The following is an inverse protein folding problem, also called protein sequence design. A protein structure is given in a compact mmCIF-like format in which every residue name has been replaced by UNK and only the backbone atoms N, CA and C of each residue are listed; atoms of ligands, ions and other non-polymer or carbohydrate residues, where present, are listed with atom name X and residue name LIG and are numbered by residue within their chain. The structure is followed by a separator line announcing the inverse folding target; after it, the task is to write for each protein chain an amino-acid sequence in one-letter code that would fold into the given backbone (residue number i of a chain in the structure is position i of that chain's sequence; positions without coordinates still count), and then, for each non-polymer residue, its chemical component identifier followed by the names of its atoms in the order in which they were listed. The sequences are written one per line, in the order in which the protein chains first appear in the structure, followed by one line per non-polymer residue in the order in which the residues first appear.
data_IF_981221612065
#
_entry.id   IF_981221612065
#
_cell.length_a   1.000
_cell.length_b   1.000
_cell.length_c   1.000
_cell.angle_alpha   90.00
_cell.angle_beta   90.00
_cell.angle_gamma   90.00
#
_symmetry.space_group_name_H-M   'P 1'
#
loop_
_entity.id
_entity.type
_entity.pdbx_description
1 polymer ?
#
# COMPACT_ATOMS: atom_id res chain seq x y z
N UNK A 1 -3.89 -12.09 33.95
CA UNK A 1 -3.66 -10.82 33.42
C UNK A 1 -3.80 -10.90 31.83
N UNK A 2 -5.28 -10.30 31.60
CA UNK A 2 -5.55 -10.24 30.16
C UNK A 2 -4.66 -9.53 28.95
N UNK A 3 -3.89 -10.02 28.57
CA UNK A 3 -3.04 -9.07 27.58
C UNK A 3 -3.46 -9.33 25.89
N UNK A 4 -3.55 -7.92 25.33
CA UNK A 4 -4.42 -7.95 24.26
C UNK A 4 -3.24 -6.90 23.02
N UNK A 5 -3.42 -6.83 21.62
CA UNK A 5 -2.71 -5.82 21.06
C UNK A 5 -3.36 -4.75 20.92
N UNK A 6 -2.99 -3.55 20.78
CA UNK A 6 -3.03 -2.14 20.91
C UNK A 6 -4.41 -2.14 19.60
N UNK A 7 -4.44 -2.31 18.26
CA UNK A 7 -5.63 -2.59 17.30
C UNK A 7 -6.65 -3.25 18.17
N UNK A 8 -6.91 -4.48 18.49
CA UNK A 8 -7.52 -4.94 19.59
C UNK A 8 -8.42 -4.20 20.46
N UNK A 9 -7.89 -3.22 21.23
CA UNK A 9 -8.36 -3.02 22.54
C UNK A 9 -8.43 -1.77 22.12
N UNK A 10 -8.55 -1.11 20.48
CA UNK A 10 -9.23 -0.18 20.51
C UNK A 10 -10.59 -0.37 19.43
N UNK A 11 -10.01 -1.71 19.02
CA UNK A 11 -11.46 -2.50 18.40
C UNK A 11 -12.82 -2.74 19.43
N UNK A 12 -12.03 -2.88 20.42
CA UNK A 12 -13.21 -3.57 21.27
C UNK A 12 -13.46 -1.97 22.22
N UNK A 13 -13.16 -1.20 22.72
CA UNK A 13 -13.63 -0.03 22.80
C UNK A 13 -14.20 0.87 22.07
N UNK A 14 -13.96 1.14 20.61
CA UNK A 14 -15.06 1.22 19.89
C UNK A 14 -16.08 0.84 19.48
N UNK A 15 -15.97 -0.73 19.67
CA UNK A 15 -17.15 -1.41 20.28
C UNK A 15 -18.32 -1.26 21.24
N UNK A 16 -17.42 -0.74 22.31
CA UNK A 16 -17.88 -0.63 23.59
C UNK A 16 -18.80 0.87 23.35
N UNK A 17 -18.23 1.88 22.80
CA UNK A 17 -18.72 2.93 22.50
C UNK A 17 -20.01 3.00 21.66
N UNK A 18 -20.03 2.03 20.47
CA UNK A 18 -21.42 1.71 19.94
C UNK A 18 -22.72 0.94 20.12
N UNK A 19 -21.92 -0.45 21.00
CA UNK A 19 -23.30 -0.88 21.77
C UNK A 19 -23.71 -0.21 22.87
N UNK A 20 -23.07 0.76 23.26
CA UNK A 20 -23.92 2.13 24.50
C UNK A 20 -24.29 3.01 24.28
N UNK A 21 -23.83 2.73 23.11
CA UNK A 21 -24.64 4.90 22.22
C UNK A 21 -23.93 5.97 23.17
N UNK A 22 -22.98 6.07 23.39
CA UNK A 22 -21.92 6.96 23.81
C UNK A 22 -21.92 7.94 22.78
N UNK A 23 -21.41 7.47 21.46
CA UNK A 23 -21.46 8.91 20.95
C UNK A 23 -22.76 9.61 20.75
N UNK A 24 -22.80 11.32 20.28
CA UNK A 24 -23.91 12.34 20.53
C UNK A 24 -24.12 12.08 19.03
N UNK A 25 -25.54 12.08 18.53
CA UNK A 25 -26.22 12.42 17.47
C UNK A 25 -25.88 13.75 17.08
N UNK A 26 -26.22 14.36 17.68
CA UNK A 26 -25.92 16.06 16.81
C UNK A 26 -24.43 16.16 16.59
N UNK A 27 -23.28 15.67 16.96
CA UNK A 27 -22.30 16.04 16.95
C UNK A 27 -21.13 14.35 17.45
N UNK A 28 -21.09 13.87 16.38
CA UNK A 28 -20.34 12.54 15.59
C UNK A 28 -19.16 12.51 16.09
N UNK A 29 -18.24 13.44 16.26
CA UNK A 29 -16.97 13.40 16.68
C UNK A 29 -16.90 13.26 18.48
N UNK A 30 -17.80 13.38 18.93
CA UNK A 30 -17.70 13.99 20.42
C UNK A 30 -18.51 12.57 21.30
N UNK A 31 -17.93 11.91 22.50
CA UNK A 31 -18.67 11.14 22.78
C UNK A 31 -18.41 11.65 24.36
N UNK A 32 -19.38 10.86 24.66
CA UNK A 32 -20.03 10.75 26.54
C UNK A 32 -19.89 9.74 27.27
N UNK A 33 -18.72 9.86 27.72
CA UNK A 33 -17.67 8.82 28.75
C UNK A 33 -18.93 8.52 29.67
N UNK A 34 -18.95 7.65 30.28
CA UNK A 34 -19.53 7.37 31.41
C UNK A 34 -18.43 8.01 32.60
N UNK A 35 -18.91 8.00 34.10
CA UNK A 35 -18.34 8.33 35.03
C UNK A 35 -17.03 7.73 35.40
N UNK A 36 -17.23 6.63 35.51
CA UNK A 36 -15.81 5.37 35.32
C UNK A 36 -14.69 5.95 34.53
N UNK A 37 -15.24 5.74 33.24
CA UNK A 37 -14.28 6.01 32.30
C UNK A 37 -14.11 7.60 31.74
N UNK A 38 -14.79 8.78 32.37
CA UNK A 38 -14.32 9.87 32.57
C UNK A 38 -13.49 10.13 33.62
N UNK A 39 -13.24 9.59 34.40
CA UNK A 39 -11.86 9.45 35.57
C UNK A 39 -10.44 9.05 35.30
N UNK A 40 -10.85 8.04 33.70
CA UNK A 40 -9.42 7.67 33.56
C UNK A 40 -8.73 8.01 32.24
N UNK A 41 -10.04 8.74 31.59
CA UNK A 41 -9.74 9.46 30.38
C UNK A 41 -9.78 11.50 30.43
N UNK A 42 -9.53 11.58 32.22
CA UNK A 42 -9.96 13.14 32.26
C UNK A 42 -11.11 13.98 32.24
N UNK A 43 -12.04 13.60 31.39
CA UNK A 43 -13.16 14.23 31.23
C UNK A 43 -14.86 13.54 30.44
N UNK A 44 -15.89 14.04 30.97
CA UNK A 44 -16.74 13.85 30.59
C UNK A 44 -17.31 13.75 29.38
N UNK A 45 -16.65 14.58 28.46
CA UNK A 45 -16.67 14.63 27.06
C UNK A 45 -15.54 14.92 26.19
N UNK A 46 -15.15 14.40 25.30
CA UNK A 46 -13.98 13.57 24.59
C UNK A 46 -13.96 13.60 23.25
N UNK A 47 -13.10 13.67 22.22
CA UNK A 47 -13.00 13.61 20.78
C UNK A 47 -12.78 11.96 20.67
N UNK A 48 -13.22 10.93 19.66
CA UNK A 48 -12.99 9.31 19.36
C UNK A 48 -11.64 9.66 19.34
N UNK A 49 -10.93 10.60 18.45
CA UNK A 49 -9.62 10.61 18.06
C UNK A 49 -8.87 11.02 19.67
N UNK A 50 -8.85 11.72 20.55
CA UNK A 50 -8.41 12.01 21.56
C UNK A 50 -8.62 10.89 22.38
N UNK A 51 -9.60 10.45 22.28
CA UNK A 51 -9.70 8.88 23.57
C UNK A 51 -9.11 8.10 22.29
N UNK A 52 -8.49 7.81 21.40
CA UNK A 52 -7.77 6.64 20.82
C UNK A 52 -6.45 6.84 21.16
N UNK A 53 -6.32 7.96 21.08
CA UNK A 53 -4.64 8.64 21.55
C UNK A 53 -4.33 8.36 23.08
N UNK A 54 -4.94 8.41 23.52
CA UNK A 54 -5.39 8.39 25.07
C UNK A 54 -4.93 6.68 25.40
N UNK A 55 -5.86 5.91 24.89
CA UNK A 55 -5.86 4.47 25.42
C UNK A 55 -4.54 4.29 25.04
N UNK A 56 -3.79 4.87 23.72
CA UNK A 56 -2.07 4.38 23.79
C UNK A 56 -1.05 5.01 25.00
N UNK A 57 -1.99 5.43 25.79
CA UNK A 57 -1.36 5.92 26.67
C UNK A 57 -1.11 5.30 28.16
N UNK A 58 -2.19 4.68 28.33
CA UNK A 58 -3.12 3.78 29.36
C UNK A 58 -2.52 2.32 28.95
N UNK A 59 -1.91 1.93 28.20
CA UNK A 59 -1.14 0.41 27.52
C UNK A 59 -0.05 0.23 27.77
N UNK A 60 0.62 -0.51 29.56
CA UNK A 60 2.09 -0.66 29.03
C UNK A 60 2.30 -1.84 28.56
N UNK A 61 4.05 -1.79 28.52
CA UNK A 61 4.61 -3.17 27.70
C UNK A 61 4.31 -3.89 29.09
N UNK A 62 4.26 -5.60 28.25
CA UNK A 62 4.60 -6.59 28.99
C UNK A 62 5.50 -6.73 30.16
N UNK A 63 5.05 -6.62 31.46
CA UNK A 63 6.60 -6.73 32.35
C UNK A 63 7.44 -7.60 31.99
N UNK A 64 8.88 -7.83 32.42
CA UNK A 64 9.42 -8.62 32.06
C UNK A 64 9.11 -10.10 33.37
N UNK A 65 9.39 -11.90 32.73
CA UNK A 65 9.42 -12.37 33.91
C UNK A 65 10.49 -12.67 34.87
N UNK A 66 10.44 -11.97 35.98
CA UNK A 66 11.44 -11.84 37.18
C UNK A 66 11.50 -12.95 38.18
N UNK A 67 12.28 -14.28 37.82
CA UNK A 67 12.55 -14.98 38.64
C UNK A 67 13.69 -15.17 39.21
N UNK A 68 13.29 -14.92 40.71
CA UNK A 68 14.11 -14.49 42.37
C UNK A 68 14.68 -16.13 42.97
N UNK A 69 15.85 -16.25 42.89
CA UNK A 69 16.17 -17.34 43.23
C UNK A 69 17.28 -17.28 44.27
N UNK A 70 16.95 -18.06 45.78
CA UNK A 70 17.91 -17.96 46.73
C UNK A 70 18.36 -18.70 47.02
N UNK A 71 20.24 -18.68 47.16
CA UNK A 71 20.27 -20.15 47.19
C UNK A 71 20.76 -20.21 48.57
N UNK A 72 20.32 -20.95 49.38
CA UNK A 72 20.58 -21.93 50.51
C UNK A 72 22.07 -22.57 50.48
N UNK A 73 23.32 -22.68 51.79
CA UNK A 73 24.26 -23.15 51.47
C UNK A 73 24.31 -23.89 52.37
N UNK A 74 23.28 -24.08 53.17
CA UNK A 74 23.42 -25.16 54.69
C UNK A 74 21.87 -25.88 54.77
N UNK A 75 21.84 -26.93 54.25
CA UNK A 75 21.25 -28.07 54.18
C UNK A 75 21.07 -29.27 53.45
N UNK A 76 20.47 -30.35 53.96
CA UNK A 76 20.60 -31.43 53.38
C UNK A 76 20.16 -31.26 51.65
N UNK A 77 20.94 -31.51 50.53
CA UNK A 77 20.55 -31.31 48.94
C UNK A 77 20.17 -30.33 48.47
N UNK A 78 19.95 -29.82 47.41
CA UNK A 78 19.47 -28.49 47.29
C UNK A 78 17.59 -29.34 46.26
N UNK A 79 17.05 -28.39 46.76
CA UNK A 79 15.62 -28.53 46.65
C UNK A 79 15.67 -28.78 45.05
N UNK A 80 15.00 -29.92 44.28
CA UNK A 80 14.53 -29.80 42.93
C UNK A 80 14.23 -28.48 42.59
N UNK A 81 14.98 -28.65 40.79
CA UNK A 81 14.97 -27.23 40.03
C UNK A 81 13.72 -26.84 39.87
N UNK A 82 13.54 -25.33 40.39
CA UNK A 82 12.49 -24.66 40.24
C UNK A 82 12.17 -24.90 38.66
N UNK A 83 11.32 -25.67 38.20
CA UNK A 83 11.27 -25.48 36.80
C UNK A 83 9.62 -24.49 36.57
N UNK A 84 9.86 -23.35 35.89
CA UNK A 84 8.73 -22.30 35.16
C UNK A 84 8.44 -22.97 33.39
N UNK A 85 7.39 -23.11 33.52
CA UNK A 85 6.55 -23.37 32.36
C UNK A 85 6.15 -22.04 32.02
N UNK A 86 6.69 -20.92 31.06
CA UNK A 86 6.07 -20.10 30.21
C UNK A 86 5.61 -20.73 28.79
N UNK A 87 4.59 -20.09 28.60
CA UNK A 87 3.53 -19.88 27.31
C UNK A 87 4.14 -18.55 26.24
N UNK A 88 4.37 -18.94 25.02
CA UNK A 88 5.11 -18.29 24.42
C UNK A 88 4.59 -17.89 22.97
N UNK A 89 3.33 -16.81 23.04
CA UNK A 89 2.76 -16.76 21.04
C UNK A 89 4.38 -16.52 20.38
N UNK A 90 4.30 -17.37 19.88
CA UNK A 90 5.29 -17.06 18.30
C UNK A 90 4.33 -17.19 17.44
N UNK A 91 5.27 -15.62 16.54
CA UNK A 91 4.59 -15.04 15.49
C UNK A 91 4.40 -16.19 14.25
N UNK A 92 3.23 -16.48 14.34
CA UNK A 92 2.83 -17.70 13.07
C UNK A 92 3.76 -17.47 11.68
N UNK A 93 4.34 -18.18 11.42
CA UNK A 93 5.25 -18.13 10.11
C UNK A 93 4.54 -16.97 9.03
N UNK A 94 3.31 -16.49 9.30
CA UNK A 94 2.78 -15.89 8.02
C UNK A 94 3.45 -14.58 8.02
N UNK A 95 4.52 -14.01 8.49
CA UNK A 95 5.01 -12.83 8.36
C UNK A 95 6.27 -13.20 7.20
N UNK A 96 6.76 -14.34 6.66
CA UNK A 96 7.58 -14.62 5.75
C UNK A 96 6.82 -14.86 3.92
N UNK A 97 5.51 -15.26 4.40
CA UNK A 97 4.33 -15.41 3.43
C UNK A 97 3.83 -14.24 2.58
N UNK A 98 3.46 -13.35 3.17
CA UNK A 98 3.41 -12.11 2.75
C UNK A 98 4.75 -11.21 1.95
N UNK A 99 5.91 -11.30 2.41
CA UNK A 99 7.10 -11.42 2.14
C UNK A 99 7.24 -12.07 0.81
N UNK A 100 7.11 -13.27 0.66
CA UNK A 100 7.51 -14.36 -0.60
C UNK A 100 6.15 -13.70 -1.58
N UNK A 101 5.37 -13.68 -1.38
CA UNK A 101 4.18 -13.06 -2.28
C UNK A 101 3.91 -11.52 -3.36
N UNK A 102 4.87 -10.64 -2.07
CA UNK A 102 5.23 -9.63 -3.15
C UNK A 102 6.88 -9.32 -3.72
N UNK A 103 7.03 -10.52 -3.30
CA UNK A 103 8.65 -10.93 -4.19
C UNK A 103 7.89 -11.48 -5.59
N UNK A 104 7.62 -12.35 -5.09
CA UNK A 104 6.50 -12.72 -7.17
C UNK A 104 5.87 -12.08 -8.00
N UNK A 105 5.25 -11.33 -7.16
CA UNK A 105 4.05 -10.04 -7.78
C UNK A 105 5.30 -9.57 -7.92
N UNK A 106 5.97 -9.16 -7.71
CA UNK A 106 6.93 -7.81 -8.41
C UNK A 106 8.25 -8.67 -9.78
N UNK A 107 7.89 -10.12 -9.38
CA UNK A 107 9.08 -10.71 -10.56
C UNK A 107 8.29 -11.12 -11.47
N UNK A 108 6.79 -11.35 -11.36
CA UNK A 108 5.65 -11.15 -12.40
C UNK A 108 5.52 -10.45 -13.01
N UNK A 109 5.43 -9.13 -12.46
CA UNK A 109 5.17 -7.83 -13.31
C UNK A 109 6.30 -7.46 -13.98
N UNK A 110 7.78 -7.43 -13.87
CA UNK A 110 8.84 -7.82 -14.48
C UNK A 110 8.58 -8.49 -16.39
N UNK A 111 7.76 -9.51 -15.81
CA UNK A 111 7.78 -10.39 -16.60
C UNK A 111 6.95 -9.65 -17.62
N UNK A 112 5.86 -9.05 -17.13
CA UNK A 112 4.61 -9.25 -17.87
C UNK A 112 5.16 -7.29 -19.03
N UNK A 113 5.99 -6.63 -18.28
CA UNK A 113 6.51 -5.22 -18.84
C UNK A 113 7.55 -5.67 -20.26
N UNK A 114 8.17 -6.52 -19.83
CA UNK A 114 8.95 -7.22 -21.15
C UNK A 114 8.31 -7.25 -21.92
N UNK A 115 7.44 -8.36 -21.92
CA UNK A 115 6.58 -8.58 -23.13
C UNK A 115 5.44 -7.79 -23.79
N UNK A 116 5.04 -6.87 -22.60
CA UNK A 116 4.69 -5.48 -23.68
C UNK A 116 5.47 -4.70 -24.73
N UNK A 117 6.93 -4.46 -23.41
CA UNK A 117 7.41 -3.75 -24.62
C UNK A 117 7.83 -4.78 -26.00
N UNK A 118 8.04 -5.57 -26.06
CA UNK A 118 8.61 -6.68 -27.14
C UNK A 118 6.99 -6.67 -28.21
N UNK A 119 5.98 -6.55 -27.07
CA UNK A 119 5.04 -6.31 -28.61
C UNK A 119 4.88 -4.94 -28.99
N UNK A 120 5.11 -4.32 -28.15
CA UNK A 120 5.00 -2.80 -28.79
C UNK A 120 6.16 -2.59 -29.75
N UNK A 121 7.21 -3.11 -29.79
CA UNK A 121 8.07 -3.08 -30.91
C UNK A 121 7.45 -3.75 -32.69
N UNK A 122 6.91 -4.89 -32.39
CA UNK A 122 6.13 -5.79 -32.91
C UNK A 122 4.87 -4.75 -34.39
N UNK A 123 4.19 -4.23 -32.90
CA UNK A 123 3.20 -3.51 -33.38
C UNK A 123 3.30 -2.36 -34.37
N UNK A 124 4.47 -2.08 -33.83
CA UNK A 124 4.90 -0.36 -34.64
C UNK A 124 5.27 -1.28 -36.20
N UNK A 125 6.01 -2.33 -35.81
CA UNK A 125 7.11 -2.69 -36.98
C UNK A 125 5.74 -2.97 -38.12
N UNK A 126 4.55 -3.61 -37.62
CA UNK A 126 3.40 -4.52 -38.42
C UNK A 126 2.96 -2.95 -38.95
N UNK A 127 2.63 -1.75 -38.31
CA UNK A 127 1.89 -0.66 -38.91
C UNK A 127 2.68 0.30 -39.78
N UNK A 128 3.95 0.52 -39.84
CA UNK A 128 5.23 0.26 -40.97
C UNK A 128 4.47 0.19 -42.21
N UNK A 129 4.71 -1.84 -41.70
CA UNK A 129 4.60 -2.42 -42.97
C UNK A 129 3.29 -2.54 -43.64
N UNK A 130 2.26 -2.22 -43.09
CA UNK A 130 0.81 -1.41 -43.60
C UNK A 130 0.57 -0.69 -44.15
N UNK A 131 1.73 0.35 -43.78
CA UNK A 131 1.77 1.81 -44.19
C UNK A 131 2.38 1.92 -45.83
N UNK A 132 3.60 1.11 -45.79
CA UNK A 132 4.64 0.60 -47.12
C UNK A 132 3.63 -0.38 -48.07
N UNK A 133 3.13 -1.12 -47.43
CA UNK A 133 1.80 -1.50 -48.17
C UNK A 133 0.97 -0.83 -49.00
N UNK A 134 0.18 -0.16 -48.15
CA UNK A 134 -0.52 0.98 -48.81
C UNK A 134 -0.20 1.77 -50.06
N UNK A 135 1.17 2.06 -49.63
CA UNK A 135 1.91 3.13 -50.38
C UNK A 135 1.99 2.20 -51.91
N UNK A 136 2.59 1.44 -51.51
CA UNK A 136 2.79 0.28 -53.00
C UNK A 136 1.63 0.29 -53.60
N UNK A 137 0.48 -0.51 -53.18
CA UNK A 137 -0.55 -0.92 -53.52
C UNK A 137 -1.06 0.24 -54.59
N UNK A 138 -1.43 1.51 -54.25
CA UNK A 138 -2.13 2.48 -54.29
C UNK A 138 -0.98 3.54 -55.63
N UNK A 139 0.21 3.08 -55.61
CA UNK A 139 1.25 3.25 -56.80
C UNK A 139 0.62 2.19 -57.87
N UNK A 140 0.87 1.36 -57.72
CA UNK A 140 0.43 -0.24 -58.34
C UNK A 140 -0.96 -0.07 -59.32
N UNK A 141 -2.14 0.23 -58.62
CA UNK A 141 -2.77 0.75 -59.11
C UNK A 141 -3.14 1.91 -60.38
N UNK A 142 -2.72 3.33 -59.83
CA UNK A 142 -2.99 4.26 -60.50
C UNK A 142 -1.58 5.26 -60.31
N UNK A 143 -0.61 4.82 -61.39
CA UNK A 143 0.81 5.60 -60.90
C UNK A 143 0.53 6.46 -60.90
N UNK A 144 0.21 7.66 -62.53
CA UNK A 144 -0.22 9.10 -62.79
C UNK A 144 -0.78 9.37 -61.27
N UNK A 145 -1.73 9.55 -61.26
CA UNK A 145 -2.35 9.89 -60.08
C UNK A 145 -2.24 10.23 -58.59
N UNK A 146 -1.55 9.29 -58.49
CA UNK A 146 -0.63 8.73 -57.01
C UNK A 146 0.65 9.95 -56.98
N UNK A 147 1.37 9.79 -58.05
CA UNK A 147 2.90 10.82 -58.48
C UNK A 147 2.01 12.23 -57.77
N UNK A 148 1.17 12.43 -58.45
CA UNK A 148 0.57 13.88 -58.80
C UNK A 148 -0.11 14.21 -57.16
N UNK A 149 -0.33 12.68 -56.78
CA UNK A 149 -1.24 13.49 -55.20
C UNK A 149 0.34 13.21 -53.96
N UNK A 150 1.14 12.53 -54.32
CA UNK A 150 2.26 12.48 -53.56
C UNK A 150 3.53 13.88 -53.68
N UNK A 151 3.61 14.75 -54.23
CA UNK A 151 4.37 15.41 -54.79
C UNK A 151 3.17 16.42 -54.16
N UNK A 152 2.42 16.91 -54.41
CA UNK A 152 1.84 17.81 -54.09
C UNK A 152 1.32 17.63 -52.67
N UNK A 153 1.04 16.35 -52.01
CA UNK A 153 1.55 16.20 -50.14
C UNK A 153 3.08 16.50 -50.24
N UNK A 154 4.43 16.60 -50.54
CA UNK A 154 5.03 16.76 -50.30
C UNK A 154 5.63 18.19 -50.44
N UNK A 155 5.34 18.69 -51.12
CA UNK A 155 5.45 20.04 -51.93
C UNK A 155 4.64 21.28 -50.41
N UNK A 156 3.21 20.42 -49.88
CA UNK A 156 2.85 21.07 -48.95
C UNK A 156 3.24 20.71 -47.24
N UNK A 157 3.67 19.54 -47.22
CA UNK A 157 4.89 19.51 -46.20
C UNK A 157 5.91 20.32 -46.03
N UNK A 158 6.47 20.70 -47.02
CA UNK A 158 7.82 21.30 -47.18
C UNK A 158 7.30 22.94 -47.13
N UNK A 159 6.27 23.17 -47.24
CA UNK A 159 5.59 24.79 -46.84
C UNK A 159 6.10 25.07 -45.69
N UNK A 160 4.99 23.76 -44.78
CA UNK A 160 4.84 23.74 -43.65
C UNK A 160 6.17 23.63 -42.85
N UNK A 161 7.06 22.90 -43.31
CA UNK A 161 7.98 23.04 -42.42
C UNK A 161 9.02 24.53 -42.68
N UNK A 162 8.92 24.72 -43.46
CA UNK A 162 9.28 26.37 -43.87
C UNK A 162 8.92 27.32 -42.83
N UNK A 163 7.62 27.31 -42.84
CA UNK A 163 6.99 28.35 -42.31
C UNK A 163 7.21 28.06 -40.48
N UNK A 164 7.64 26.60 -40.25
CA UNK A 164 7.33 26.25 -38.53
C UNK A 164 8.87 26.36 -38.48
N UNK A 165 9.84 26.24 -39.25
CA UNK A 165 11.30 27.16 -39.21
C UNK A 165 11.52 28.49 -39.06
N UNK A 166 10.86 29.12 -40.30
CA UNK A 166 10.90 30.73 -39.71
C UNK A 166 10.21 31.27 -38.23
N UNK A 167 9.49 31.08 -37.90
CA UNK A 167 8.79 31.09 -36.87
C UNK A 167 9.87 30.53 -35.64
N UNK A 168 10.25 29.82 -35.51
CA UNK A 168 11.69 29.53 -34.07
C UNK A 168 12.73 30.22 -34.40
N UNK A 169 12.85 31.36 -35.44
CA UNK A 169 13.90 31.72 -35.22
C UNK A 169 13.85 33.47 -35.14
N UNK A 170 12.81 33.72 -34.79
CA UNK A 170 12.42 35.05 -34.42
C UNK A 170 11.82 34.96 -33.30
N UNK A 171 12.14 33.92 -32.04
CA UNK A 171 12.32 33.95 -30.75
C UNK A 171 13.48 33.83 -30.29
#
# INVERSE_FOLDING_TARGET
VAHETRPRVQLLLQQYIKTHRLQDSRTPGLIKLPPDLAQLFGGRMVKLSELMDSVSLCLEPIPPLTVEHTVTLSGPSPAPATVVDVEVDTLAPGGGAERYLDSKAIEEKEAVDRLDAEMGVVLRRLAELRRRRTLLLGFAQAPAEFLEGALASQARELRISRATTTLGLQQ
#
